data_IF_130978481603
#
_entry.id   IF_130978481603
#
_cell.length_a   1.000
_cell.length_b   1.000
_cell.length_c   1.000
_cell.angle_alpha   90.00
_cell.angle_beta   90.00
_cell.angle_gamma   90.00
#
_symmetry.space_group_name_H-M   'P 1'
#
loop_
_entity.id
_entity.type
_entity.pdbx_description
1 polymer ?
#
# COMPACT_ATOMS: atom_id res chain seq x y z
N UNK A 1 -39.71 33.27 46.35
CA UNK A 1 -39.02 32.59 45.84
C UNK A 1 -39.50 32.08 44.72
N UNK A 2 -39.21 32.35 43.21
CA UNK A 2 -40.00 31.78 42.12
C UNK A 2 -39.37 30.61 41.85
N UNK A 3 -39.73 28.98 41.21
CA UNK A 3 -38.94 28.59 41.10
C UNK A 3 -38.71 28.28 39.71
N UNK A 4 -37.43 27.73 39.56
CA UNK A 4 -36.64 27.74 38.25
C UNK A 4 -36.86 26.38 37.43
N UNK A 5 -37.55 27.20 35.68
CA UNK A 5 -37.50 25.87 34.55
C UNK A 5 -36.55 25.08 34.61
N UNK A 6 -36.38 23.16 34.72
CA UNK A 6 -35.95 22.59 34.53
C UNK A 6 -36.27 22.32 33.03
N UNK A 7 -35.45 22.79 32.04
CA UNK A 7 -35.27 22.60 30.91
C UNK A 7 -34.47 20.95 30.88
N UNK A 8 -35.91 20.26 30.36
CA UNK A 8 -35.19 18.99 29.71
C UNK A 8 -35.36 19.04 28.62
N UNK A 9 -34.09 18.96 28.15
CA UNK A 9 -33.77 19.22 26.42
C UNK A 9 -33.67 17.11 25.93
N UNK A 10 -34.86 16.74 24.87
CA UNK A 10 -34.86 15.86 24.54
C UNK A 10 -33.32 15.16 24.24
N UNK A 11 -33.02 14.43 24.66
CA UNK A 11 -31.78 13.42 24.01
C UNK A 11 -31.74 13.20 22.84
N UNK A 12 -30.74 13.70 22.08
CA UNK A 12 -30.87 13.77 20.79
C UNK A 12 -30.40 12.39 20.32
N UNK A 13 -30.88 11.51 19.70
CA UNK A 13 -30.56 10.41 19.13
C UNK A 13 -28.90 10.36 18.49
N UNK A 14 -28.44 9.30 19.37
CA UNK A 14 -26.67 9.31 18.75
C UNK A 14 -26.38 9.14 17.27
N UNK A 15 -26.60 10.46 16.36
CA UNK A 15 -26.30 10.50 15.07
C UNK A 15 -24.98 9.97 14.83
N UNK A 16 -25.61 8.05 14.11
CA UNK A 16 -23.92 7.70 13.76
C UNK A 16 -23.30 8.53 13.08
N UNK A 17 -21.64 8.80 13.46
CA UNK A 17 -21.03 9.46 12.73
C UNK A 17 -21.10 8.91 11.08
N UNK A 18 -21.01 10.21 9.95
CA UNK A 18 -20.66 9.48 8.86
C UNK A 18 -19.12 8.92 8.62
N UNK A 19 -18.41 9.02 8.92
CA UNK A 19 -16.92 7.99 9.51
C UNK A 19 -17.21 6.51 9.53
N UNK A 20 -18.21 6.19 10.44
CA UNK A 20 -18.22 5.14 10.39
C UNK A 20 -19.67 4.05 9.85
N UNK A 21 -19.82 4.69 8.58
CA UNK A 21 -20.64 3.72 7.95
C UNK A 21 -20.22 3.48 6.82
N UNK A 22 -20.53 2.40 6.09
CA UNK A 22 -19.96 1.45 4.76
C UNK A 22 -20.03 2.68 3.76
N UNK A 23 -18.62 2.70 2.76
CA UNK A 23 -18.65 3.10 1.83
C UNK A 23 -18.25 2.77 -0.04
N UNK A 24 -19.19 2.45 -0.52
CA UNK A 24 -19.02 1.41 -1.99
C UNK A 24 -18.10 2.57 -2.60
N UNK A 25 -17.24 1.85 -3.40
CA UNK A 25 -16.36 2.08 -4.34
C UNK A 25 -17.40 2.01 -5.87
N UNK A 26 -16.53 2.70 -6.64
CA UNK A 26 -17.32 3.14 -8.49
C UNK A 26 -17.57 1.25 -9.07
N UNK A 27 -16.17 0.52 -8.14
CA UNK A 27 -16.34 -0.93 -8.71
C UNK A 27 -17.19 -1.82 -7.66
N UNK A 28 -18.03 -1.55 -6.91
CA UNK A 28 -18.82 -2.00 -6.42
C UNK A 28 -17.84 -2.71 -4.83
N UNK A 29 -16.75 -2.30 -4.77
CA UNK A 29 -16.28 -2.84 -3.85
C UNK A 29 -16.81 -2.20 -2.57
N UNK A 30 -17.20 -2.69 -1.24
CA UNK A 30 -17.52 -2.05 0.05
C UNK A 30 -17.03 -2.44 0.79
N UNK A 31 -16.03 -0.57 1.34
CA UNK A 31 -15.65 -0.44 2.98
C UNK A 31 -16.52 -0.51 3.84
N UNK A 32 -16.13 -1.05 4.74
CA UNK A 32 -17.06 -1.04 5.82
C UNK A 32 -17.25 0.26 6.94
N UNK A 33 -16.27 0.98 6.76
CA UNK A 33 -16.11 2.50 7.31
C UNK A 33 -15.15 3.03 6.44
N UNK A 34 -14.83 4.77 7.17
CA UNK A 34 -14.35 5.37 6.55
C UNK A 34 -12.61 5.85 6.82
N UNK A 35 -12.66 4.84 7.87
CA UNK A 35 -11.13 4.70 8.44
C UNK A 35 -10.08 3.53 8.01
N UNK A 36 -9.26 4.57 7.27
CA UNK A 36 -8.00 3.79 6.90
C UNK A 36 -7.29 4.11 7.53
N UNK A 37 -6.49 2.82 7.62
CA UNK A 37 -4.85 2.97 7.75
C UNK A 37 -4.00 2.86 6.57
N UNK A 38 -3.56 4.55 7.02
CA UNK A 38 -2.52 4.90 5.19
C UNK A 38 -1.26 3.82 5.52
N UNK A 39 -0.60 3.49 4.32
CA UNK A 39 0.76 3.19 3.60
C UNK A 39 1.77 3.90 4.99
N UNK A 40 2.71 3.23 5.28
CA UNK A 40 3.60 3.05 6.26
C UNK A 40 4.93 2.33 6.19
N UNK A 41 5.91 2.99 6.06
CA UNK A 41 7.23 2.19 6.01
C UNK A 41 7.35 1.54 7.18
N UNK A 42 6.91 0.38 7.43
CA UNK A 42 7.24 -0.69 8.71
C UNK A 42 8.70 -0.50 9.30
N UNK A 43 9.47 -1.13 7.36
CA UNK A 43 10.84 -1.37 8.04
C UNK A 43 11.04 -2.63 9.01
N UNK A 44 10.06 -3.60 8.91
CA UNK A 44 10.20 -4.76 9.63
C UNK A 44 9.82 -6.57 8.63
N UNK A 45 10.63 -5.95 7.53
CA UNK A 45 10.37 -7.24 6.71
C UNK A 45 11.95 -8.37 7.44
N UNK A 46 11.23 -9.71 7.51
CA UNK A 46 11.88 -10.67 8.63
C UNK A 46 13.44 -11.23 7.33
N UNK A 47 13.54 -12.36 7.40
CA UNK A 47 15.18 -13.19 6.33
C UNK A 47 14.17 -12.97 5.08
N UNK A 48 15.23 -12.55 3.82
CA UNK A 48 15.06 -12.86 2.76
C UNK A 48 13.59 -11.62 2.56
N UNK A 49 13.49 -10.58 2.84
CA UNK A 49 12.64 -9.50 2.55
C UNK A 49 11.48 -10.12 2.84
N UNK A 50 10.98 -11.06 3.35
CA UNK A 50 9.46 -11.65 3.76
C UNK A 50 8.55 -10.84 4.88
N UNK A 51 7.67 -10.94 4.77
CA UNK A 51 6.81 -10.54 5.91
C UNK A 51 7.26 -11.55 7.03
N UNK A 52 7.11 -11.61 8.40
CA UNK A 52 7.19 -12.53 9.12
C UNK A 52 5.95 -12.23 10.52
N UNK A 53 6.28 -12.93 11.52
CA UNK A 53 5.60 -13.04 12.64
C UNK A 53 5.11 -11.64 13.05
N UNK A 54 6.53 -11.29 13.66
CA UNK A 54 5.76 -9.87 14.02
C UNK A 54 4.98 -8.54 12.95
N UNK A 55 5.37 -8.65 11.71
CA UNK A 55 4.65 -8.25 10.83
C UNK A 55 3.21 -8.26 11.00
N UNK A 56 2.80 -9.75 10.72
CA UNK A 56 1.41 -10.65 10.94
C UNK A 56 0.79 -10.00 12.24
N UNK A 57 1.27 -10.41 13.41
CA UNK A 57 0.93 -9.13 14.63
C UNK A 57 0.45 -8.03 14.46
N UNK A 58 1.28 -6.98 13.76
CA UNK A 58 1.21 -5.42 13.78
C UNK A 58 -0.46 -5.19 12.83
N UNK A 59 -0.49 -5.89 11.76
CA UNK A 59 -1.26 -6.20 10.96
C UNK A 59 -2.84 -6.27 11.90
N UNK A 60 -2.78 -7.70 12.39
CA UNK A 60 -3.53 -8.15 12.85
C UNK A 60 -4.28 -7.49 13.81
N UNK A 61 -3.22 -6.34 15.16
CA UNK A 61 -3.40 -5.40 15.67
C UNK A 61 -4.58 -4.09 14.98
N UNK A 62 -4.11 -3.55 13.97
CA UNK A 62 -4.03 -2.54 13.20
C UNK A 62 -6.15 -2.94 12.42
N UNK A 63 -5.75 -4.44 12.07
CA UNK A 63 -7.37 -4.92 11.71
C UNK A 63 -8.34 -5.24 13.37
N UNK A 64 -7.88 -6.05 13.77
CA UNK A 64 -8.74 -5.49 15.22
C UNK A 64 -9.20 -4.15 15.97
N UNK A 65 -8.14 -3.38 15.50
CA UNK A 65 -8.73 -1.95 15.46
C UNK A 65 -9.94 -1.24 14.74
N UNK A 66 -10.89 -2.00 14.08
CA UNK A 66 -11.61 -1.68 13.54
C UNK A 66 -11.96 -1.10 11.86
N UNK A 67 -10.45 -0.66 11.59
CA UNK A 67 -10.24 0.17 10.62
C UNK A 67 -11.09 -0.71 9.20
N UNK A 68 -11.78 0.39 8.50
CA UNK A 68 -12.19 -0.13 6.76
C UNK A 68 -11.73 -0.75 6.40
N UNK A 69 -10.14 -0.74 5.89
CA UNK A 69 -9.18 -0.44 5.17
C UNK A 69 -8.34 -0.22 5.27
N UNK A 70 -6.85 -1.35 5.31
CA UNK A 70 -5.51 -1.48 5.22
C UNK A 70 -4.89 -1.28 4.27
N UNK A 71 -3.79 -0.26 4.35
CA UNK A 71 -3.03 -0.03 3.23
C UNK A 71 -1.62 -0.90 3.46
N UNK A 72 -0.91 -1.21 2.92
CA UNK A 72 0.29 -2.28 3.34
C UNK A 72 1.48 -0.78 3.15
N UNK A 73 2.57 -1.19 4.10
CA UNK A 73 3.81 -0.40 3.69
C UNK A 73 4.20 -0.58 2.58
N UNK A 74 5.22 0.10 1.69
CA UNK A 74 6.06 -0.07 0.74
C UNK A 74 6.07 -1.97 0.47
N UNK A 75 6.09 -2.70 -0.53
CA UNK A 75 6.42 -3.94 -1.10
C UNK A 75 6.87 -3.86 -2.41
N UNK A 76 8.19 -4.31 -2.51
CA UNK A 76 9.14 -3.30 -3.61
C UNK A 76 9.18 -4.75 -5.05
N UNK A 77 8.82 -4.48 -5.97
CA UNK A 77 8.41 -4.91 -7.00
C UNK A 77 9.84 -5.28 -7.58
N UNK A 78 10.99 -4.84 -7.15
CA UNK A 78 12.62 -5.28 -7.27
C UNK A 78 13.28 -5.31 -6.25
N UNK A 79 13.93 -6.75 -6.02
CA UNK A 79 14.74 -7.15 -4.81
C UNK A 79 16.09 -5.88 -4.68
N UNK A 80 16.30 -5.60 -5.73
CA UNK A 80 17.70 -4.46 -5.93
C UNK A 80 17.16 -3.27 -5.42
N UNK A 81 16.25 -2.56 -5.59
CA UNK A 81 15.68 -1.23 -5.09
C UNK A 81 14.89 -1.16 -3.76
N UNK A 82 15.62 -0.82 -2.80
CA UNK A 82 15.19 -0.80 -2.11
C UNK A 82 14.99 0.29 -0.75
N UNK A 83 14.03 1.30 -0.26
CA UNK A 83 14.47 1.77 0.74
C UNK A 83 14.85 1.79 1.72
N UNK A 84 15.38 0.60 2.21
CA UNK A 84 15.56 0.24 3.34
C UNK A 84 16.30 -1.52 3.32
N UNK A 85 16.93 -1.44 4.87
CA UNK A 85 17.48 -3.07 4.82
C UNK A 85 16.54 -3.89 4.97
N UNK A 86 15.20 -3.20 5.69
CA UNK A 86 14.22 -4.09 5.88
C UNK A 86 13.05 -3.74 5.18
N UNK A 87 12.86 -3.77 4.10
CA UNK A 87 12.10 -3.37 3.06
C UNK A 87 11.16 -4.83 2.66
N UNK A 88 10.25 -4.84 2.61
CA UNK A 88 9.25 -6.02 1.84
C UNK A 88 9.60 -6.13 0.16
N UNK A 89 9.57 -7.00 -0.29
CA UNK A 89 9.73 -7.13 -1.34
C UNK A 89 9.05 -8.35 -2.15
N UNK A 90 8.20 -8.24 -3.14
CA UNK A 90 7.41 -9.44 -3.79
C UNK A 90 7.62 -9.39 -5.20
N UNK A 91 8.74 -10.38 -6.20
CA UNK A 91 8.45 -10.50 -7.32
C UNK A 91 8.50 -11.80 -7.67
N UNK A 92 8.23 -12.32 -8.60
CA UNK A 92 8.78 -14.00 -9.39
C UNK A 92 9.52 -15.13 -8.75
N UNK A 93 10.45 -14.41 -7.99
CA UNK A 93 11.19 -15.59 -6.78
C UNK A 93 10.35 -15.60 -5.74
N UNK A 94 9.57 -14.61 -4.94
CA UNK A 94 9.47 -14.54 -3.50
C UNK A 94 8.37 -15.78 -3.68
N UNK A 95 8.21 -16.58 -2.06
CA UNK A 95 7.55 -17.61 -1.64
C UNK A 95 6.66 -16.73 -1.36
N UNK A 96 4.98 -17.28 -2.08
CA UNK A 96 3.60 -16.28 -1.62
C UNK A 96 3.43 -17.19 -0.38
N UNK A 97 3.62 -17.71 0.31
CA UNK A 97 2.87 -18.33 1.50
C UNK A 97 2.75 -16.94 2.92
N UNK A 98 4.32 -16.34 2.92
CA UNK A 98 4.23 -15.56 3.66
C UNK A 98 2.96 -14.34 3.81
N UNK A 99 3.27 -14.24 2.42
CA UNK A 99 2.38 -12.70 1.82
C UNK A 99 0.58 -13.40 2.41
N UNK A 100 0.08 -14.91 2.02
CA UNK A 100 -1.40 -14.86 2.49
C UNK A 100 -1.36 -14.70 4.00
N UNK A 101 -0.34 -15.10 4.58
CA UNK A 101 -0.53 -15.25 6.41
C UNK A 101 -0.90 -13.74 6.76
N UNK A 102 0.37 -12.66 6.02
CA UNK A 102 0.21 -11.12 6.28
C UNK A 102 -1.37 -10.50 5.99
N UNK A 103 -1.90 -11.00 4.43
CA UNK A 103 -3.25 -10.76 3.89
C UNK A 103 -4.31 -11.12 5.27
N UNK A 104 -3.96 -12.43 5.36
CA UNK A 104 -5.00 -12.76 6.54
C UNK A 104 -5.02 -12.04 7.54
N UNK A 105 -4.23 -12.15 8.06
CA UNK A 105 -3.87 -11.35 9.62
C UNK A 105 -4.21 -9.49 9.23
N UNK A 106 -4.18 -9.63 8.20
CA UNK A 106 -4.75 -8.33 8.04
C UNK A 106 -6.17 -8.03 7.82
N UNK A 107 -6.80 -8.66 7.62
CA UNK A 107 -8.34 -8.77 7.49
C UNK A 107 -8.78 -9.77 8.33
N UNK A 108 -8.07 -9.74 9.18
CA UNK A 108 -8.79 -10.68 10.89
C UNK A 108 -10.12 -9.94 11.23
N UNK A 109 -9.57 -8.45 11.56
CA UNK A 109 -10.82 -7.60 12.08
C UNK A 109 -11.89 -7.08 10.89
N UNK A 110 -11.74 -7.82 9.84
CA UNK A 110 -13.14 -7.26 8.45
C UNK A 110 -12.83 -5.97 8.08
N UNK A 111 -11.81 -5.26 8.04
CA UNK A 111 -11.26 -4.64 7.41
C UNK A 111 -10.43 -5.40 5.50
N UNK A 112 -11.25 -4.44 4.79
CA UNK A 112 -10.14 -4.96 3.22
C UNK A 112 -8.88 -4.16 3.42
N UNK A 113 -7.82 -4.78 2.79
CA UNK A 113 -6.20 -4.92 2.39
C UNK A 113 -6.09 -4.74 1.02
N UNK A 114 -5.32 -3.47 0.89
CA UNK A 114 -4.61 -3.29 -0.38
C UNK A 114 -3.42 -3.23 -0.21
N UNK A 115 -2.55 -3.84 -1.08
CA UNK A 115 -1.06 -3.73 -1.28
C UNK A 115 -0.35 -3.17 -2.00
N UNK A 116 0.45 -2.45 -1.42
CA UNK A 116 1.03 -0.76 -1.71
C UNK A 116 2.49 -1.50 -2.61
N UNK A 117 2.23 -1.76 -3.66
CA UNK A 117 3.38 -2.06 -4.68
C UNK A 117 4.66 -0.51 -4.99
N UNK A 118 5.62 -0.63 -5.06
CA UNK A 118 6.05 0.29 -5.37
C UNK A 118 7.75 0.40 -5.86
N UNK A 119 8.22 0.84 -6.78
CA UNK A 119 9.40 0.71 -6.96
C UNK A 119 10.46 2.47 -6.61
N UNK A 120 11.73 2.56 -5.83
CA UNK A 120 11.65 3.79 -4.91
C UNK A 120 12.56 4.76 -6.22
N UNK A 121 12.82 4.42 -7.69
CA UNK A 121 13.73 5.10 -8.54
C UNK A 121 14.89 5.31 -7.55
N UNK A 122 14.50 6.71 -7.66
CA UNK A 122 16.21 7.45 -7.24
C UNK A 122 16.40 8.02 -5.73
N UNK A 123 15.50 7.19 -5.42
CA UNK A 123 15.21 7.33 -4.11
C UNK A 123 16.21 6.29 -3.26
N UNK A 124 16.46 5.67 -3.25
CA UNK A 124 17.33 4.76 -2.80
C UNK A 124 18.35 5.38 -1.86
N UNK A 125 18.45 5.00 -1.00
CA UNK A 125 20.14 5.59 -0.08
C UNK A 125 21.54 5.02 -0.37
N UNK A 126 22.13 6.38 -0.23
CA UNK A 126 23.20 6.46 -1.10
C UNK A 126 24.36 4.71 0.04
N UNK A 127 23.72 4.49 0.91
CA UNK A 127 24.59 3.46 1.96
C UNK A 127 23.86 1.88 1.33
N UNK A 128 22.30 1.63 0.73
CA UNK A 128 21.90 0.90 0.16
C UNK A 128 22.49 0.32 -0.90
N UNK A 129 22.35 -0.99 -0.88
CA UNK A 129 22.70 -1.92 -1.79
C UNK A 129 21.82 -1.75 -3.08
N UNK A 130 22.08 -1.85 -4.46
CA UNK A 130 20.84 -1.95 -4.83
C UNK A 130 20.88 -0.82 -6.68
N UNK A 131 20.53 -0.38 -7.41
CA UNK A 131 20.08 0.24 -8.11
C UNK A 131 19.00 1.68 -8.17
N UNK A 132 19.55 2.92 -8.13
CA UNK A 132 18.69 3.73 -8.25
C UNK A 132 18.77 4.08 -9.41
N UNK A 133 17.70 3.75 -10.19
CA UNK A 133 17.15 3.98 -11.13
C UNK A 133 16.39 5.15 -11.50
N UNK A 134 16.15 5.78 -12.42
CA UNK A 134 15.09 6.99 -13.08
C UNK A 134 15.31 6.91 -14.09
N UNK A 135 14.17 8.05 -14.64
CA UNK A 135 14.12 8.83 -15.97
C UNK A 135 15.08 9.08 -16.80
N UNK A 136 15.92 10.14 -15.88
CA UNK A 136 17.51 10.92 -16.20
C UNK A 136 18.40 10.35 -14.98
N UNK A 137 19.51 10.58 -15.08
CA UNK A 137 20.54 11.11 -13.80
C UNK A 137 20.21 11.81 -13.20
N UNK A 138 18.98 12.99 -13.40
CA UNK A 138 18.62 13.92 -12.17
C UNK A 138 18.86 13.12 -10.82
N UNK A 139 19.84 13.47 -10.17
CA UNK A 139 19.46 13.73 -8.39
C UNK A 139 18.16 13.97 -7.91
N UNK A 140 18.00 13.37 -6.53
CA UNK A 140 17.15 13.99 -5.56
C UNK A 140 17.10 15.25 -5.35
N UNK A 141 17.00 16.52 -5.58
CA UNK A 141 17.61 17.78 -4.97
C UNK A 141 16.54 17.96 -3.59
N UNK A 142 17.26 17.86 -2.64
CA UNK A 142 16.58 18.60 -0.93
C UNK A 142 17.59 18.85 -0.62
N UNK A 143 18.32 19.96 -0.86
CA UNK A 143 19.64 20.82 -0.61
C UNK A 143 20.67 19.93 0.36
N UNK A 144 20.61 20.38 1.54
CA UNK A 144 22.22 19.41 1.78
C UNK A 144 21.91 17.59 2.21
N UNK A 145 20.53 17.44 1.82
CA UNK A 145 20.44 16.48 2.05
C UNK A 145 20.45 15.26 0.43
N UNK A 146 20.52 15.83 -0.03
CA UNK A 146 20.63 15.34 -1.56
C UNK A 146 22.21 14.15 -2.06
N UNK A 147 22.51 13.90 -0.88
CA UNK A 147 24.16 13.44 -1.05
C UNK A 147 23.26 11.45 -0.17
N UNK A 148 22.26 12.08 0.42
CA UNK A 148 21.66 10.51 1.11
C UNK A 148 21.22 9.42 0.79
N UNK A 149 20.94 10.41 -1.09
CA UNK A 149 20.51 9.20 -2.05
C UNK A 149 21.85 9.06 -2.79
N UNK A 150 21.82 7.66 -3.42
CA UNK A 150 22.35 7.29 -4.41
C UNK A 150 22.60 7.78 -5.73
N UNK A 151 23.61 8.18 -6.71
CA UNK A 151 23.41 8.76 -8.11
C UNK A 151 22.74 7.70 -9.09
N UNK A 152 21.60 8.41 -9.16
CA UNK A 152 20.39 7.60 -10.13
C UNK A 152 21.16 7.58 -11.80
N UNK A 153 21.02 6.22 -11.74
CA UNK A 153 21.81 5.90 -13.69
C UNK A 153 20.21 5.78 -13.81
N UNK A 154 19.71 6.51 -15.63
CA UNK A 154 19.04 6.78 -16.18
C UNK A 154 18.50 5.42 -16.95
N UNK A 155 17.39 4.92 -17.02
CA UNK A 155 16.82 3.43 -17.54
C UNK A 155 16.91 3.83 -18.68
N UNK A 156 17.29 2.41 -19.66
CA UNK A 156 17.07 2.20 -21.04
C UNK A 156 15.65 1.56 -21.16
N UNK A 157 14.98 2.20 -22.52
CA UNK A 157 13.58 1.84 -22.73
C UNK A 157 13.41 -0.02 -22.82
N UNK A 158 14.55 -0.93 -22.53
CA UNK A 158 14.11 -2.17 -21.70
C UNK A 158 14.04 -2.54 -20.67
N UNK A 159 15.17 -1.19 -19.40
CA UNK A 159 14.83 -1.64 -18.61
C UNK A 159 13.12 -1.01 -18.02
N UNK A 160 12.73 0.23 -18.55
CA UNK A 160 11.68 0.36 -18.44
C UNK A 160 10.39 -0.68 -18.56
N UNK A 161 10.41 -1.30 -19.82
CA UNK A 161 9.75 -2.41 -20.05
C UNK A 161 9.93 -3.40 -18.88
N UNK A 162 11.34 -3.99 -18.16
CA UNK A 162 11.60 -4.92 -17.07
C UNK A 162 10.30 -3.98 -16.13
N UNK A 163 10.49 -3.33 -15.97
CA UNK A 163 9.93 -2.67 -14.71
C UNK A 163 8.66 -2.44 -14.87
N UNK A 164 7.76 -2.53 -15.78
CA UNK A 164 6.57 -2.71 -16.21
C UNK A 164 5.76 -3.87 -15.84
N UNK A 165 6.44 -4.48 -16.80
CA UNK A 165 6.47 -6.40 -16.26
C UNK A 165 6.33 -6.60 -14.41
N UNK A 166 7.77 -6.23 -13.78
CA UNK A 166 7.56 -6.44 -12.88
C UNK A 166 6.39 -5.63 -11.69
N UNK A 167 6.09 -4.42 -12.15
CA UNK A 167 4.63 -4.13 -11.85
C UNK A 167 3.76 -5.21 -12.05
N UNK A 168 3.58 -5.24 -13.06
CA UNK A 168 2.43 -6.44 -13.35
C UNK A 168 2.08 -7.68 -12.73
N UNK A 169 3.38 -8.01 -12.39
CA UNK A 169 4.01 -9.77 -11.80
C UNK A 169 3.35 -10.07 -10.71
N UNK A 170 3.83 -8.50 -9.42
CA UNK A 170 3.87 -8.58 -8.87
C UNK A 170 2.77 -8.09 -7.96
N UNK A 171 1.46 -6.80 -9.15
CA UNK A 171 0.10 -6.80 -9.13
C UNK A 171 -0.37 -8.27 -8.57
N UNK A 172 0.08 -9.17 -9.93
CA UNK A 172 -1.23 -10.62 -9.75
C UNK A 172 -0.36 -11.69 -8.47
N UNK A 173 0.63 -11.64 -8.49
CA UNK A 173 1.13 -12.17 -6.67
C UNK A 173 0.36 -11.41 -5.63
N UNK A 174 -0.06 -10.26 -5.50
CA UNK A 174 -0.37 -9.54 -4.58
C UNK A 174 -2.16 -9.82 -4.51
N UNK A 175 -2.86 -9.99 -5.67
CA UNK A 175 -3.74 -10.72 -5.78
C UNK A 175 -4.08 -12.11 -5.21
N UNK A 176 -2.92 -12.54 -5.99
CA UNK A 176 -2.82 -14.18 -5.55
C UNK A 176 -2.53 -14.66 -3.72
N UNK A 177 -1.73 -13.72 -3.58
CA UNK A 177 -1.55 -13.78 -1.97
C UNK A 177 -2.84 -13.18 -1.08
N UNK A 178 -4.12 -12.94 -1.58
CA UNK A 178 -4.90 -12.51 -1.24
C UNK A 178 -5.38 -10.63 -0.90
N UNK A 179 -4.75 -9.96 -1.42
CA UNK A 179 -5.02 -8.50 -1.33
C UNK A 179 -6.09 -8.57 -1.96
N UNK A 180 -6.66 -7.83 -1.96
CA UNK A 180 -8.39 -7.33 -2.26
C UNK A 180 -8.30 -6.69 -3.57
N UNK A 181 -8.63 -7.39 -4.54
CA UNK A 181 -9.56 -6.82 -6.49
C UNK A 181 -10.29 -7.00 -6.08
N UNK A 182 -11.54 -7.49 -5.14
CA UNK A 182 -12.74 -7.28 -6.46
C UNK A 182 -14.11 -7.67 -4.99
N UNK A 183 -14.90 -6.99 -5.39
CA UNK A 183 -16.45 -7.50 -4.24
C UNK A 183 -16.54 -8.66 -4.43
N UNK A 184 -16.61 -9.54 -3.20
CA UNK A 184 -17.45 -10.73 -3.18
C UNK A 184 -18.60 -10.99 -3.06
N UNK A 185 -18.96 -11.51 -4.01
CA UNK A 185 -20.25 -11.65 -4.15
C UNK A 185 -21.09 -11.16 -5.28
N UNK A 186 -20.24 -10.65 -6.88
CA UNK A 186 -20.88 -11.01 -8.16
C UNK A 186 -20.66 -12.03 -8.94
N UNK A 187 -21.75 -12.59 -9.25
CA UNK A 187 -22.04 -12.82 -10.43
C UNK A 187 -21.47 -13.33 -12.38
N UNK A 188 -21.21 -14.19 -12.50
CA UNK A 188 -20.58 -13.53 -14.19
C UNK A 188 -20.88 -12.75 -14.67
N UNK A 189 -19.51 -11.98 -15.09
CA UNK A 189 -19.64 -10.86 -16.50
C UNK A 189 -18.15 -10.61 -17.00
N UNK A 190 -18.14 -11.06 -17.92
CA UNK A 190 -15.86 -10.53 -18.45
C UNK A 190 -16.16 -8.94 -18.26
N UNK A 191 -15.10 -8.53 -17.88
CA UNK A 191 -14.39 -7.40 -17.65
C UNK A 191 -12.97 -7.12 -16.81
N UNK A 192 -12.62 -6.42 -17.64
CA UNK A 192 -10.92 -6.34 -17.19
C UNK A 192 -10.93 -6.13 -15.80
N UNK A 193 -9.79 -6.94 -15.14
CA UNK A 193 -9.16 -6.94 -14.35
C UNK A 193 -8.71 -5.81 -13.12
N UNK A 194 -10.20 -4.74 -12.40
CA UNK A 194 -10.00 -3.41 -11.98
C UNK A 194 -9.54 -3.67 -10.52
N UNK A 195 -7.95 -3.94 -10.39
CA UNK A 195 -6.99 -4.03 -9.49
C UNK A 195 -6.89 -2.84 -8.22
N UNK A 196 -7.61 -3.02 -7.14
CA UNK A 196 -6.94 -2.44 -6.20
C UNK A 196 -5.74 -2.16 -5.43
N UNK A 197 -5.08 -1.88 -6.55
CA UNK A 197 -3.34 -1.96 -5.87
C UNK A 197 -3.08 -0.48 -5.99
N UNK A 198 -2.56 0.00 -4.48
CA UNK A 198 -1.79 1.12 -5.20
C UNK A 198 -0.70 1.43 -5.08
N UNK A 199 -0.38 1.60 -6.81
CA UNK A 199 1.04 1.50 -7.07
C UNK A 199 1.68 3.13 -6.70
N UNK A 200 2.67 3.08 -6.03
CA UNK A 200 3.14 4.40 -5.78
C UNK A 200 4.66 4.46 -6.32
N UNK A 201 4.05 5.63 -7.79
CA UNK A 201 5.85 5.56 -8.69
C UNK A 201 6.01 7.11 -8.07
N UNK A 202 7.08 6.63 -7.90
CA UNK A 202 8.08 8.17 -7.22
C UNK A 202 7.54 9.12 -8.36
N UNK A 203 6.95 10.04 -8.01
CA UNK A 203 6.68 11.54 -9.18
C UNK A 203 7.51 11.43 -10.05
N UNK A 204 6.68 10.86 -11.24
CA UNK A 204 7.83 10.63 -12.32
C UNK A 204 7.46 11.94 -13.20
N UNK A 205 8.75 12.91 -12.87
CA UNK A 205 9.03 14.15 -13.38
C UNK A 205 9.30 14.28 -14.85
N UNK A 206 7.97 14.12 -15.88
CA UNK A 206 8.41 13.81 -17.21
C UNK A 206 7.73 14.93 -17.76
N UNK A 207 7.18 15.24 -18.97
CA UNK A 207 6.09 16.11 -19.47
C UNK A 207 4.82 15.65 -19.61
N UNK A 208 3.80 15.81 -19.36
CA UNK A 208 2.08 14.87 -19.97
C UNK A 208 1.56 14.76 -20.62
N UNK A 209 2.71 14.48 -21.67
CA UNK A 209 2.40 14.02 -22.97
C UNK A 209 2.94 12.63 -22.98
N UNK A 210 3.94 12.53 -22.27
CA UNK A 210 4.54 10.92 -21.90
C UNK A 210 4.86 10.31 -20.31
N UNK A 211 3.85 10.87 -19.53
CA UNK A 211 3.69 10.59 -18.51
C UNK A 211 2.39 8.97 -18.83
#
# INVERSE_FOLDING_TARGET
>A
MRPIPTSTKPGGSAETSAIFTPFTLPNGTVIPNRLVKAAMEENMAGRGQLPDAPLFELYRRWSRGGVGLIITGNVMVHAEALTGPAGVVLDAHSPLQPFREWATAAKSGGAQVWMQINHPGRQVGADMPGVAWGPSEVRVDIGKNSKRFAEPVAMTARQIAETVDRFVETARLAEDAGSDDRPHGADDVTQEPGSLIQTAAPLIGAPIGQR
#
